data_IF_086190558062
#
_entry.id   IF_086190558062
#
_cell.length_a   1.000
_cell.length_b   1.000
_cell.length_c   1.000
_cell.angle_alpha   90.00
_cell.angle_beta   90.00
_cell.angle_gamma   90.00
#
_symmetry.space_group_name_H-M   'P 1'
#
loop_
_entity.id
_entity.type
_entity.pdbx_description
1 polymer ?
#
# COMPACT_ATOMS: atom_id res chain seq x y z
N UNK A 1 16.71 -9.81 -3.67
CA UNK A 1 16.06 -8.96 -3.27
C UNK A 1 14.96 -8.31 -4.19
N UNK A 2 14.06 -7.68 -4.05
CA UNK A 2 13.04 -7.32 -5.06
C UNK A 2 13.04 -6.31 -5.77
N UNK A 3 12.56 -6.39 -6.98
CA UNK A 3 12.72 -4.89 -7.89
C UNK A 3 12.68 -3.97 -7.86
N UNK A 4 11.49 -3.63 -6.90
CA UNK A 4 10.58 -2.01 -6.14
C UNK A 4 11.43 -2.14 -4.96
N UNK A 5 12.45 -2.56 -4.71
CA UNK A 5 13.29 -1.91 -3.17
C UNK A 5 12.18 -2.23 -2.18
N UNK A 6 11.20 -3.16 -2.07
CA UNK A 6 10.37 -4.19 -0.98
C UNK A 6 11.67 -4.64 -0.52
N UNK A 7 11.83 -4.95 1.08
CA UNK A 7 11.95 -5.70 2.24
C UNK A 7 11.75 -7.15 1.73
N UNK A 8 12.62 -8.10 2.27
CA UNK A 8 11.95 -9.52 1.79
C UNK A 8 12.52 -10.35 2.96
N UNK A 9 11.52 -11.04 3.58
CA UNK A 9 12.42 -11.95 4.42
C UNK A 9 12.42 -13.66 4.76
N UNK A 10 13.31 -14.26 4.61
CA UNK A 10 13.40 -15.56 4.69
C UNK A 10 13.89 -16.43 5.66
N UNK A 11 14.00 -17.56 5.97
CA UNK A 11 14.07 -18.70 6.77
C UNK A 11 14.02 -18.18 8.20
N UNK A 12 12.43 -18.10 9.23
CA UNK A 12 11.69 -18.24 7.71
C UNK A 12 11.26 -17.18 7.09
N UNK A 13 10.28 -16.69 6.49
CA UNK A 13 9.40 -15.94 5.84
C UNK A 13 8.35 -15.36 6.25
N UNK A 14 8.54 -14.81 7.42
CA UNK A 14 7.37 -14.04 8.31
C UNK A 14 5.96 -13.10 7.92
N UNK A 15 6.71 -12.86 6.60
CA UNK A 15 5.89 -11.56 5.90
C UNK A 15 4.64 -12.89 5.25
N UNK A 16 4.58 -13.98 4.86
CA UNK A 16 3.78 -14.85 4.16
C UNK A 16 2.63 -15.31 5.58
N UNK A 17 2.90 -15.27 6.42
CA UNK A 17 1.52 -15.45 7.56
C UNK A 17 0.35 -15.26 7.58
N UNK A 18 -0.22 -15.70 6.98
CA UNK A 18 -2.22 -15.53 6.88
C UNK A 18 -2.60 -14.43 7.61
N UNK A 19 -2.93 -13.76 7.51
CA UNK A 19 -4.27 -13.08 8.33
C UNK A 19 -5.51 -13.28 8.81
N UNK A 20 -6.23 -13.81 7.48
CA UNK A 20 -7.23 -14.23 7.29
C UNK A 20 -7.77 -15.45 7.79
N UNK A 21 -6.68 -16.28 7.92
CA UNK A 21 -6.82 -18.31 8.25
C UNK A 21 -6.81 -17.88 9.56
N UNK A 22 -7.51 -19.23 9.87
CA UNK A 22 -7.37 -19.36 11.42
C UNK A 22 -6.35 -19.73 12.02
N UNK A 23 -5.94 -20.87 11.11
CA UNK A 23 -4.06 -21.07 11.30
C UNK A 23 -3.20 -19.74 11.52
N UNK A 24 -3.42 -19.22 10.36
CA UNK A 24 -2.84 -17.88 10.48
C UNK A 24 -2.89 -16.96 11.65
N UNK A 25 -3.95 -16.63 12.37
CA UNK A 25 -4.34 -15.96 13.47
C UNK A 25 -3.49 -17.26 14.37
N UNK A 26 -3.75 -18.29 14.85
CA UNK A 26 -3.63 -18.90 15.79
C UNK A 26 -1.69 -18.91 15.95
N UNK A 27 -0.95 -18.82 14.35
CA UNK A 27 0.45 -18.93 14.27
C UNK A 27 0.94 -17.02 14.58
N UNK A 28 0.00 -16.36 14.73
CA UNK A 28 0.67 -14.71 14.87
C UNK A 28 0.14 -15.19 16.45
N UNK A 29 -0.84 -15.68 17.22
CA UNK A 29 -0.97 -15.46 18.50
C UNK A 29 0.54 -16.03 19.08
N UNK A 30 1.18 -17.09 18.33
CA UNK A 30 2.18 -17.71 19.34
C UNK A 30 3.48 -16.43 19.50
N UNK A 31 3.34 -15.06 18.55
CA UNK A 31 4.33 -14.20 18.68
C UNK A 31 4.02 -13.47 19.75
N UNK A 32 4.68 -13.21 21.07
CA UNK A 32 4.10 -13.18 22.21
C UNK A 32 5.47 -11.72 22.74
N UNK A 33 4.76 -10.56 23.42
CA UNK A 33 5.71 -9.67 23.83
C UNK A 33 6.47 -10.46 24.96
N UNK A 34 7.45 -9.66 25.61
CA UNK A 34 8.26 -9.92 26.62
C UNK A 34 7.37 -9.58 27.54
N UNK A 35 7.80 -10.22 29.35
CA UNK A 35 7.03 -9.80 30.33
C UNK A 35 7.17 -8.30 30.54
N UNK A 36 5.55 -7.71 30.56
CA UNK A 36 5.87 -6.28 31.39
C UNK A 36 5.59 -5.32 30.18
N UNK A 37 5.80 -6.35 28.98
CA UNK A 37 5.67 -5.40 27.91
C UNK A 37 4.41 -5.44 26.77
N UNK A 38 4.00 -5.06 25.99
CA UNK A 38 3.31 -4.96 24.33
C UNK A 38 3.85 -4.85 23.13
N UNK A 39 3.23 -5.55 22.47
CA UNK A 39 3.23 -5.29 21.07
C UNK A 39 2.76 -3.89 20.35
N UNK A 40 3.31 -3.20 19.59
CA UNK A 40 2.94 -2.10 18.95
C UNK A 40 2.70 -2.54 17.43
N UNK A 41 1.94 -2.58 16.66
CA UNK A 41 1.27 -2.39 15.53
C UNK A 41 1.17 -1.07 14.80
N UNK A 42 2.05 -0.42 13.86
CA UNK A 42 2.21 0.50 12.90
C UNK A 42 2.32 0.56 11.49
N UNK A 43 0.80 0.51 10.93
CA UNK A 43 0.81 0.30 9.58
C UNK A 43 0.16 1.50 9.07
N UNK A 44 0.63 1.88 7.40
CA UNK A 44 -0.04 2.24 6.72
C UNK A 44 -0.99 2.68 5.88
N UNK A 45 -1.90 3.62 6.05
CA UNK A 45 -3.15 3.26 6.21
C UNK A 45 -3.58 3.82 3.97
N UNK A 46 -3.75 2.53 3.45
CA UNK A 46 -3.83 2.59 2.13
C UNK A 46 -2.97 3.81 1.06
N UNK A 47 -1.39 3.26 1.69
CA UNK A 47 -0.27 3.98 1.03
C UNK A 47 -0.33 3.85 -0.22
N UNK A 48 -0.15 2.83 -0.88
CA UNK A 48 -0.39 2.70 -2.34
C UNK A 48 -1.41 3.88 -3.34
N UNK A 49 -2.79 3.54 -3.00
CA UNK A 49 -3.53 4.35 -3.14
C UNK A 49 -3.83 5.55 -3.18
N UNK A 50 -2.89 6.35 -1.82
CA UNK A 50 -2.08 7.90 -1.87
C UNK A 50 -1.59 7.95 -2.84
N UNK A 51 -0.57 7.12 -3.24
CA UNK A 51 0.71 7.34 -4.03
C UNK A 51 0.12 7.44 -5.62
N UNK A 52 -0.94 6.74 -5.26
CA UNK A 52 -1.20 6.35 -7.06
C UNK A 52 -2.42 7.61 -7.25
N UNK A 53 -2.76 8.39 -6.47
CA UNK A 53 -3.94 9.58 -6.17
C UNK A 53 -2.82 10.92 -6.35
N UNK A 54 -1.61 10.56 -5.82
CA UNK A 54 -0.88 11.74 -5.78
C UNK A 54 -0.02 11.82 -7.40
N UNK A 55 0.42 10.52 -8.10
CA UNK A 55 1.02 10.79 -8.84
C UNK A 55 0.65 10.54 -10.38
N UNK A 56 -0.59 10.34 -10.31
CA UNK A 56 -1.95 10.53 -11.26
C UNK A 56 -2.42 12.20 -11.52
N UNK A 57 -2.50 12.44 -10.30
CA UNK A 57 -3.03 13.94 -10.16
C UNK A 57 -4.42 13.88 -9.65
N UNK A 58 -5.12 12.47 -9.73
CA UNK A 58 -6.68 12.09 -9.29
C UNK A 58 -7.21 13.47 -8.20
N UNK A 59 -8.06 14.01 -9.08
CA UNK A 59 -8.28 15.55 -7.62
C UNK A 59 -9.36 15.21 -6.68
N UNK A 60 -10.39 14.38 -7.55
CA UNK A 60 -11.57 13.79 -6.61
C UNK A 60 -10.90 12.50 -5.55
N UNK A 61 -10.13 11.48 -5.84
CA UNK A 61 -9.27 10.90 -5.11
C UNK A 61 -8.54 11.59 -3.82
N UNK A 62 -7.68 12.69 -4.28
CA UNK A 62 -6.89 13.92 -3.38
C UNK A 62 -7.71 14.23 -2.60
N UNK A 63 -8.72 15.10 -2.73
CA UNK A 63 -9.89 15.65 -1.74
C UNK A 63 -10.59 14.63 -0.92
N UNK A 64 -10.80 13.24 -1.50
CA UNK A 64 -11.12 12.54 -0.49
C UNK A 64 -10.59 11.67 0.72
N UNK A 65 -9.25 11.91 -0.05
CA UNK A 65 -8.04 11.50 1.09
C UNK A 65 -7.73 12.96 2.37
N UNK A 66 -8.14 13.67 1.54
CA UNK A 66 -7.51 15.01 2.31
C UNK A 66 -9.12 15.25 3.51
N UNK A 67 -10.13 15.13 3.38
CA UNK A 67 -11.66 15.14 3.87
C UNK A 67 -11.57 13.81 4.89
N UNK A 68 -10.72 13.12 4.77
CA UNK A 68 -11.28 10.84 5.54
C UNK A 68 -12.07 10.94 5.15
N UNK A 69 -12.36 10.80 3.97
CA UNK A 69 -13.78 9.65 3.29
C UNK A 69 -13.12 8.92 3.28
N UNK A 70 -13.80 7.70 2.77
CA UNK A 70 -13.62 6.42 2.54
C UNK A 70 -13.83 6.30 0.98
N UNK A 71 -12.16 6.62 0.06
CA UNK A 71 -12.57 6.15 -1.20
C UNK A 71 -12.54 4.77 -2.01
N UNK A 72 -12.81 3.20 -1.03
CA UNK A 72 -13.44 2.20 -1.71
C UNK A 72 -15.40 2.75 -1.88
N UNK A 73 -15.86 3.57 -0.85
CA UNK A 73 -17.40 4.03 -1.21
C UNK A 73 -17.33 5.10 -2.30
N UNK A 74 -16.42 5.71 -2.14
CA UNK A 74 -16.41 6.41 -3.11
C UNK A 74 -16.53 6.23 -4.22
N UNK A 75 -15.10 5.14 -4.85
CA UNK A 75 -15.07 4.30 -5.72
C UNK A 75 -16.40 3.54 -6.36
N UNK A 76 -16.96 2.97 -5.44
CA UNK A 76 -18.21 2.40 -5.74
C UNK A 76 -19.41 3.10 -5.75
N UNK A 77 -19.35 4.45 -5.52
CA UNK A 77 -20.66 5.17 -5.93
C UNK A 77 -20.58 5.61 -7.32
N UNK A 78 -19.17 5.90 -7.79
CA UNK A 78 -18.92 6.33 -8.89
C UNK A 78 -19.12 5.16 -10.24
N UNK A 79 -18.68 3.73 -9.76
CA UNK A 79 -18.62 2.84 -10.77
C UNK A 79 -19.41 2.61 -10.90
N UNK A 80 -20.43 2.09 -9.97
CA UNK A 80 -21.61 1.65 -9.53
C UNK A 80 -22.94 2.19 -10.13
N UNK A 81 -22.83 3.57 -9.88
CA UNK A 81 -23.50 4.51 -10.30
C UNK A 81 -24.63 4.33 -8.93
N UNK A 82 -24.14 4.18 -7.65
CA UNK A 82 -25.16 4.05 -6.58
C UNK A 82 -24.77 5.24 -6.01
N UNK A 83 -25.74 5.82 -4.62
CA UNK A 83 -25.59 6.76 -4.06
C UNK A 83 -24.51 6.13 -2.26
N UNK A 84 -23.83 7.00 -2.32
CA UNK A 84 -22.87 6.87 -1.06
C UNK A 84 -23.83 6.16 -0.11
N UNK A 85 -24.68 6.29 0.69
CA UNK A 85 -25.19 6.05 1.88
C UNK A 85 -26.56 5.08 1.52
N UNK A 86 -26.30 4.30 -0.12
CA UNK A 86 -27.06 3.13 -0.39
C UNK A 86 -25.71 1.81 -0.37
N UNK A 87 -24.61 2.38 -0.13
CA UNK A 87 -23.06 1.24 -0.47
C UNK A 87 -23.20 0.47 0.19
N UNK A 88 -23.78 -1.08 -0.02
CA UNK A 88 -23.57 -2.22 0.80
C UNK A 88 -22.21 -2.52 0.83
N UNK A 89 -21.93 -3.54 2.06
CA UNK A 89 -20.29 -4.10 2.46
C UNK A 89 -19.91 -4.91 1.17
N UNK A 90 -20.88 -5.75 -0.20
CA UNK A 90 -20.33 -6.31 -0.71
C UNK A 90 -19.99 -5.61 -1.55
N UNK A 91 -20.59 -4.48 -2.11
CA UNK A 91 -20.30 -3.27 -3.23
C UNK A 91 -18.70 -2.81 -3.04
N UNK A 92 -19.00 -2.32 -1.75
CA UNK A 92 -17.72 -1.67 -0.89
C UNK A 92 -16.36 -2.61 -1.20
N UNK A 93 -16.99 -4.09 -1.18
CA UNK A 93 -15.21 -5.04 -1.28
C UNK A 93 -15.18 -5.17 -2.64
N UNK A 94 -16.04 -5.40 -3.73
CA UNK A 94 -16.02 -5.21 -5.41
C UNK A 94 -15.31 -4.17 -5.46
N UNK A 95 -15.45 -2.87 -4.90
CA UNK A 95 -14.49 -1.45 -5.51
C UNK A 95 -12.93 -1.82 -4.84
N UNK A 96 -13.04 -1.94 -3.75
CA UNK A 96 -11.76 -2.56 -3.24
C UNK A 96 -11.12 -3.55 -3.96
N UNK A 97 -11.26 -4.03 -4.69
CA UNK A 97 -11.28 -5.44 -5.54
C UNK A 97 -10.70 -4.30 -6.62
N UNK A 98 -11.74 -3.69 -7.19
CA UNK A 98 -10.70 -2.88 -8.71
C UNK A 98 -9.95 -1.96 -8.34
N UNK A 99 -9.99 -0.93 -7.16
CA UNK A 99 -8.84 -0.15 -6.60
C UNK A 99 -7.39 -0.19 -6.56
N UNK A 100 -7.16 -1.97 -5.69
CA UNK A 100 -6.18 -2.50 -5.64
C UNK A 100 -5.82 -3.28 -7.32
N UNK A 101 -6.65 -3.80 -7.77
CA UNK A 101 -6.59 -4.23 -9.27
C UNK A 101 -5.88 -3.62 -10.48
N UNK A 102 -6.70 -2.45 -9.98
CA UNK A 102 -5.79 -1.16 -10.70
C UNK A 102 -4.49 -0.86 -10.93
N UNK A 103 -4.16 -0.81 -9.27
CA UNK A 103 -2.33 -0.58 -9.28
C UNK A 103 -1.72 -1.62 -9.96
N UNK A 104 -2.15 -3.02 -9.51
CA UNK A 104 -1.40 -3.92 -10.55
C UNK A 104 -1.31 -4.29 -11.43
N UNK A 105 -2.53 -3.46 -12.61
CA UNK A 105 -2.79 -3.85 -13.99
C UNK A 105 -3.30 -4.57 -14.13
N UNK A 106 -4.57 -5.14 -13.46
CA UNK A 106 -5.39 -6.23 -13.60
C UNK A 106 -6.27 -6.36 -14.60
N UNK A 107 -6.45 -7.81 -15.12
CA UNK A 107 -6.83 -7.83 -16.74
C UNK A 107 -8.17 -8.16 -16.12
N UNK A 108 -9.30 -7.65 -17.34
CA UNK A 108 -10.43 -8.05 -17.37
C UNK A 108 -11.28 -9.22 -16.57
N UNK A 109 -10.43 -10.32 -17.70
CA UNK A 109 -10.22 -12.02 -16.90
C UNK A 109 -10.26 -12.16 -15.29
N UNK A 110 -8.78 -11.42 -14.97
CA UNK A 110 -8.73 -11.09 -13.82
C UNK A 110 -9.24 -10.51 -12.62
N UNK A 111 -9.93 -9.46 -12.98
CA UNK A 111 -11.25 -9.12 -12.05
C UNK A 111 -12.17 -9.83 -11.98
N UNK A 112 -12.66 -10.01 -13.27
CA UNK A 112 -14.13 -11.01 -13.35
C UNK A 112 -14.14 -12.16 -12.20
N UNK A 113 -12.92 -12.87 -12.19
CA UNK A 113 -12.65 -14.04 -11.47
C UNK A 113 -12.81 -13.56 -9.87
N UNK A 114 -12.19 -12.34 -9.28
CA UNK A 114 -11.51 -11.92 -8.09
C UNK A 114 -13.04 -11.55 -7.30
N UNK A 115 -14.17 -10.84 -8.16
CA UNK A 115 -14.93 -10.51 -7.46
C UNK A 115 -16.52 -11.16 -8.16
N UNK A 116 -16.15 -12.32 -8.34
CA UNK A 116 -17.06 -13.21 -9.13
C UNK A 116 -18.58 -12.56 -9.63
N UNK A 117 -17.96 -12.08 -11.24
CA UNK A 117 -18.74 -11.65 -11.70
C UNK A 117 -18.43 -12.40 -13.59
N UNK A 118 -18.74 -12.28 -14.22
CA UNK A 118 -19.05 -11.99 -15.58
C UNK A 118 -17.74 -11.33 -16.09
N UNK A 119 -17.25 -11.75 -17.59
CA UNK A 119 -16.34 -11.00 -18.49
C UNK A 119 -16.59 -9.69 -18.79
N UNK A 120 -17.58 -9.76 -19.17
CA UNK A 120 -18.26 -8.50 -19.78
C UNK A 120 -18.61 -7.47 -18.31
N UNK A 121 -19.49 -8.13 -17.33
CA UNK A 121 -19.73 -6.99 -15.93
C UNK A 121 -17.96 -6.53 -15.56
N UNK A 122 -16.80 -7.30 -15.52
CA UNK A 122 -15.35 -6.96 -15.16
C UNK A 122 -15.56 -5.73 -16.40
N UNK A 123 -15.32 -6.14 -17.97
CA UNK A 123 -15.01 -5.00 -18.49
C UNK A 123 -16.07 -3.54 -18.57
N UNK A 124 -17.24 -3.84 -17.99
CA UNK A 124 -17.63 -2.73 -17.93
C UNK A 124 -17.33 -1.60 -16.48
N UNK A 125 -17.03 -2.76 -15.84
CA UNK A 125 -16.63 -1.82 -14.76
C UNK A 125 -15.14 -1.35 -14.50
N UNK A 126 -14.95 -2.04 -15.25
CA UNK A 126 -12.79 -1.16 -15.99
C UNK A 126 -13.61 -0.18 -16.76
N UNK A 127 -14.36 0.12 -17.31
CA UNK A 127 -14.18 1.02 -18.33
C UNK A 127 -15.05 2.17 -17.59
N UNK A 128 -15.91 2.17 -17.17
CA UNK A 128 -16.89 3.05 -16.06
C UNK A 128 -15.59 3.62 -14.93
N UNK A 129 -14.68 2.79 -14.47
CA UNK A 129 -13.54 3.25 -13.56
C UNK A 129 -12.76 4.34 -14.14
N UNK A 130 -12.45 4.00 -15.45
CA UNK A 130 -11.55 4.65 -16.11
C UNK A 130 -12.19 6.06 -16.73
N UNK A 131 -13.56 5.75 -17.13
CA UNK A 131 -14.52 7.31 -17.28
C UNK A 131 -14.48 8.24 -16.56
N UNK A 132 -14.90 7.71 -14.91
CA UNK A 132 -14.66 8.29 -13.77
C UNK A 132 -13.40 8.89 -13.06
N UNK A 133 -12.20 8.24 -13.94
CA UNK A 133 -10.83 8.49 -13.12
C UNK A 133 -9.93 8.68 -14.15
N UNK A 134 -10.10 9.47 -15.37
CA UNK A 134 -9.27 9.73 -16.78
C UNK A 134 -7.68 9.44 -16.64
N UNK A 135 -7.31 10.48 -15.19
CA UNK A 135 -5.72 11.03 -15.02
C UNK A 135 -5.37 9.24 -14.62
N UNK A 136 -5.90 8.52 -14.20
CA UNK A 136 -5.47 7.17 -13.93
C UNK A 136 -5.00 6.23 -15.00
N UNK A 137 -5.76 6.62 -16.25
CA UNK A 137 -5.78 6.02 -17.72
C UNK A 137 -4.08 6.36 -18.42
N UNK A 138 -4.54 7.93 -18.36
CA UNK A 138 -3.42 8.90 -18.86
C UNK A 138 -2.22 8.50 -17.87
N UNK A 139 -1.67 8.38 -16.35
CA UNK A 139 -0.56 7.58 -16.07
C UNK A 139 -0.06 6.53 -16.35
N UNK A 140 -0.96 5.64 -16.28
CA UNK A 140 -0.78 4.33 -17.05
C UNK A 140 -0.22 4.41 -18.36
N UNK A 141 -0.22 5.15 -19.13
CA UNK A 141 -0.09 5.30 -20.46
C UNK A 141 0.94 6.29 -20.92
N UNK A 142 1.21 7.12 -20.55
CA UNK A 142 2.39 7.84 -20.04
C UNK A 142 3.55 6.93 -19.38
N UNK A 143 3.33 6.24 -18.47
CA UNK A 143 4.48 5.34 -17.74
C UNK A 143 4.92 4.58 -18.42
N UNK A 144 4.12 3.62 -19.55
CA UNK A 144 4.19 2.92 -20.04
C UNK A 144 5.32 3.53 -21.47
N UNK A 145 4.58 4.36 -21.91
CA UNK A 145 5.53 5.04 -22.86
C UNK A 145 6.72 5.60 -23.04
N UNK A 146 7.13 6.48 -21.42
CA UNK A 146 8.26 6.47 -21.13
C UNK A 146 8.95 5.58 -20.80
N UNK A 147 8.41 4.26 -19.85
CA UNK A 147 9.06 2.57 -19.83
C UNK A 147 9.78 2.23 -20.79
N UNK A 148 8.72 2.18 -22.17
CA UNK A 148 9.22 1.77 -23.47
C UNK A 148 10.54 2.28 -23.89
N UNK A 149 10.43 4.22 -23.74
CA UNK A 149 11.83 4.73 -24.29
C UNK A 149 13.08 4.64 -23.88
N UNK A 150 13.04 4.25 -22.22
CA UNK A 150 14.36 4.64 -21.06
C UNK A 150 14.12 3.40 -20.77
N UNK A 151 13.56 2.25 -21.15
CA UNK A 151 14.09 1.14 -20.22
C UNK A 151 13.62 0.68 -18.77
N UNK A 152 13.02 1.59 -18.24
CA UNK A 152 12.91 1.41 -16.73
C UNK A 152 11.99 2.59 -16.68
N UNK A 153 11.43 2.68 -15.17
CA UNK A 153 10.20 3.71 -14.55
C UNK A 153 11.08 4.29 -13.15
N UNK A 154 10.86 5.50 -12.38
CA UNK A 154 11.40 5.76 -11.21
C UNK A 154 10.24 5.94 -10.38
N UNK A 155 10.17 6.13 -9.13
CA UNK A 155 9.38 6.15 -7.90
C UNK A 155 9.57 7.80 -7.76
N UNK A 156 8.62 8.24 -6.54
CA UNK A 156 8.66 9.58 -6.66
C UNK A 156 9.84 10.19 -5.73
N UNK A 157 11.08 9.49 -5.12
CA UNK A 157 12.21 9.89 -4.62
C UNK A 157 13.46 9.33 -5.66
N UNK A 158 12.93 9.28 -7.07
CA UNK A 158 13.98 8.91 -8.47
C UNK A 158 14.39 7.84 -8.47
N UNK A 159 13.90 6.50 -7.51
CA UNK A 159 15.00 5.28 -7.83
C UNK A 159 14.21 4.58 -8.83
N UNK A 160 15.48 4.29 -9.44
CA UNK A 160 15.19 3.67 -10.76
C UNK A 160 14.90 2.25 -10.80
N UNK A 161 13.48 1.31 -11.35
CA UNK A 161 13.25 0.44 -11.54
C UNK A 161 13.61 -0.33 -12.89
N UNK A 162 14.29 -1.25 -13.65
CA UNK A 162 14.50 -1.69 -14.82
C UNK A 162 13.77 -2.55 -15.22
N UNK A 163 13.14 -2.39 -16.18
CA UNK A 163 11.95 -3.54 -17.08
C UNK A 163 12.51 -3.68 -17.87
N UNK A 164 12.91 -4.94 -17.87
CA UNK A 164 13.76 -5.33 -18.77
C UNK A 164 12.25 -6.49 -19.46
N UNK A 165 12.19 -6.75 -21.06
CA UNK A 165 10.92 -7.05 -22.39
C UNK A 165 10.14 -5.67 -22.27
N UNK A 166 9.88 -4.76 -21.74
CA UNK A 166 8.67 -3.58 -21.76
C UNK A 166 8.88 -3.84 -23.33
N UNK A 167 9.98 -3.87 -24.48
CA UNK A 167 9.28 -3.91 -25.96
C UNK A 167 9.67 -5.52 -26.45
N UNK A 168 8.77 -6.63 -25.61
CA UNK A 168 9.68 -7.88 -26.17
C UNK A 168 8.00 -7.85 -27.33
N UNK A 169 8.49 -9.02 -28.48
CA UNK A 169 7.46 -9.56 -29.53
C UNK A 169 6.64 -10.12 -28.68
N UNK A 170 7.07 -11.06 -27.60
CA UNK A 170 5.82 -11.98 -27.25
C UNK A 170 4.76 -10.77 -26.53
N UNK A 171 3.37 -11.07 -27.00
CA UNK A 171 2.46 -10.29 -25.87
C UNK A 171 2.24 -10.22 -24.70
N UNK A 172 2.49 -11.57 -24.68
CA UNK A 172 2.36 -11.94 -23.07
C UNK A 172 3.46 -11.51 -22.11
N UNK A 173 4.76 -11.72 -22.35
CA UNK A 173 5.92 -11.07 -21.67
C UNK A 173 5.79 -9.47 -21.81
N UNK A 174 5.72 -9.00 -22.99
CA UNK A 174 5.36 -7.43 -22.92
C UNK A 174 4.15 -7.01 -21.98
N UNK A 175 2.73 -7.95 -22.11
CA UNK A 175 2.12 -7.29 -21.11
C UNK A 175 2.60 -7.86 -19.30
N UNK A 176 3.12 -8.26 -19.50
CA UNK A 176 3.03 -8.79 -17.86
C UNK A 176 3.99 -7.68 -17.58
N UNK A 177 5.16 -6.94 -18.55
CA UNK A 177 5.70 -5.85 -18.28
C UNK A 177 5.42 -4.74 -18.00
N UNK A 178 4.19 -4.23 -19.02
CA UNK A 178 3.64 -2.89 -18.80
C UNK A 178 2.87 -3.00 -17.30
N UNK A 179 2.09 -3.77 -17.19
CA UNK A 179 2.11 -4.50 -15.89
C UNK A 179 3.19 -3.57 -14.40
N UNK A 180 3.94 -4.31 -14.71
CA UNK A 180 5.24 -4.02 -14.00
C UNK A 180 5.77 -2.57 -13.73
N UNK A 181 5.49 -2.27 -14.70
CA UNK A 181 6.14 -0.50 -15.09
C UNK A 181 4.69 0.31 -14.14
N UNK A 182 4.10 -0.11 -14.40
CA UNK A 182 3.06 0.58 -14.40
C UNK A 182 2.87 0.47 -12.54
N UNK A 183 2.68 -0.54 -11.55
CA UNK A 183 3.14 -0.80 -10.67
C UNK A 183 4.36 -0.25 -9.88
N UNK A 184 5.87 -0.32 -10.09
CA UNK A 184 6.90 -0.50 -9.79
C UNK A 184 6.97 1.46 -9.44
N UNK A 185 6.58 2.38 -9.89
CA UNK A 185 6.79 3.72 -9.26
C UNK A 185 5.99 3.62 -7.76
N UNK A 186 5.14 3.49 -8.06
CA UNK A 186 3.76 3.06 -6.26
C UNK A 186 4.19 2.40 -5.79
N UNK A 187 4.45 1.11 -5.91
CA UNK A 187 5.42 0.22 -5.30
C UNK A 187 6.43 0.49 -4.29
N UNK A 188 7.33 1.11 -5.29
CA UNK A 188 8.57 1.76 -5.13
C UNK A 188 8.64 2.47 -4.04
N UNK A 189 7.78 3.72 -4.49
CA UNK A 189 7.32 5.02 -3.65
C UNK A 189 7.10 4.42 -2.28
N UNK A 190 5.86 3.63 -2.35
CA UNK A 190 5.74 3.10 -0.80
C UNK A 190 6.99 2.37 -0.33
N UNK A 191 7.53 1.79 -0.50
CA UNK A 191 8.33 0.94 0.33
C UNK A 191 9.64 2.24 0.26
N UNK A 192 10.10 2.92 -0.59
CA UNK A 192 11.00 4.16 0.76
C UNK A 192 10.22 5.02 1.00
N UNK A 193 9.56 5.21 1.02
CA UNK A 193 8.47 5.53 2.52
C UNK A 193 8.66 4.86 3.96
N UNK A 194 8.67 3.37 3.91
CA UNK A 194 8.85 2.43 4.81
C UNK A 194 10.14 2.73 5.16
N UNK A 195 10.96 2.43 4.19
CA UNK A 195 12.18 2.83 4.39
C UNK A 195 13.41 3.78 5.35
N UNK A 196 12.85 5.06 4.83
CA UNK A 196 12.86 6.29 5.26
C UNK A 196 12.13 6.33 7.17
N UNK A 197 10.89 5.71 6.86
CA UNK A 197 10.00 5.75 8.77
C UNK A 197 11.18 4.85 8.84
N UNK A 198 11.45 3.87 8.42
CA UNK A 198 12.17 3.00 9.59
C UNK A 198 13.70 3.43 10.48
N UNK A 199 14.61 4.13 9.25
CA UNK A 199 15.74 4.95 9.31
C UNK A 199 15.65 5.87 10.64
N UNK A 200 14.52 6.81 10.28
CA UNK A 200 13.84 7.93 11.25
C UNK A 200 13.51 7.07 12.84
N UNK A 201 13.04 5.94 12.73
CA UNK A 201 12.48 5.43 13.67
C UNK A 201 14.11 4.70 14.60
N UNK A 202 14.68 4.25 13.58
CA UNK A 202 15.89 3.89 14.26
C UNK A 202 17.00 4.70 14.84
N UNK A 203 17.04 6.17 14.19
CA UNK A 203 17.76 7.21 14.87
C UNK A 203 16.64 7.91 16.34
N UNK A 204 15.76 7.60 16.17
CA UNK A 204 14.96 7.98 17.80
C UNK A 204 14.87 6.98 18.60
N UNK A 205 15.09 6.13 18.07
CA UNK A 205 15.28 4.67 19.19
C UNK A 205 17.00 4.74 19.66
N UNK A 206 17.51 4.83 18.65
CA UNK A 206 19.17 4.69 19.61
C UNK A 206 19.40 6.56 20.21
N UNK A 207 18.90 7.62 20.24
CA UNK A 207 19.27 9.02 20.71
C UNK A 207 18.74 8.44 22.06
N UNK A 208 18.77 7.56 22.74
CA UNK A 208 18.98 7.50 24.02
C UNK A 208 17.38 7.71 24.95
N UNK A 209 16.63 8.43 24.59
CA UNK A 209 15.65 8.83 25.48
C UNK A 209 14.47 7.59 25.20
N UNK A 210 14.07 6.51 24.47
CA UNK A 210 13.31 5.67 24.26
C UNK A 210 14.00 4.71 24.17
N UNK A 211 14.80 4.08 25.57
CA UNK A 211 15.71 2.94 25.41
C UNK A 211 14.46 1.59 25.38
N UNK A 212 13.44 1.68 25.62
CA UNK A 212 12.70 0.59 25.35
C UNK A 212 11.91 0.38 24.52
N UNK A 213 11.78 0.80 23.20
CA UNK A 213 11.32 0.99 22.41
C UNK A 213 11.87 -0.14 21.15
N UNK A 214 11.57 -1.17 20.93
CA UNK A 214 12.39 -1.97 19.72
C UNK A 214 11.47 -2.08 18.87
N UNK A 215 12.32 -1.97 17.69
CA UNK A 215 11.37 -2.02 16.47
C UNK A 215 11.94 -3.78 15.73
N UNK A 216 11.05 -4.23 16.04
CA UNK A 216 10.87 -6.34 15.56
C UNK A 216 10.92 -6.68 14.35
N UNK A 217 10.04 -6.37 13.53
CA UNK A 217 9.21 -6.76 12.04
C UNK A 217 8.77 -5.71 11.05
N UNK A 218 9.09 -5.57 9.88
CA UNK A 218 8.55 -5.09 8.94
C UNK A 218 7.73 -5.91 8.08
N UNK A 219 6.73 -5.74 7.84
CA UNK A 219 5.18 -6.74 7.21
C UNK A 219 4.64 -5.87 6.23
N UNK A 220 4.68 -6.35 4.43
CA UNK A 220 4.08 -5.21 4.09
C UNK A 220 4.28 -3.28 4.00
N UNK A 221 3.52 -2.95 4.47
CA UNK A 221 3.08 -1.70 5.05
C UNK A 221 2.98 -1.35 6.59
N UNK A 222 3.45 -2.45 7.04
CA UNK A 222 3.62 -2.20 8.58
C UNK A 222 4.98 -2.10 9.21
N UNK A 223 5.32 -1.84 10.08
CA UNK A 223 6.35 -2.04 11.45
C UNK A 223 5.22 -2.66 12.86
N UNK A 224 6.08 -3.47 13.15
CA UNK A 224 5.89 -3.78 14.86
C UNK A 224 6.97 -3.95 15.60
N UNK A 225 6.13 -3.10 16.71
CA UNK A 225 7.15 -2.58 18.47
C UNK A 225 6.98 -3.40 18.64
N UNK A 226 8.34 -3.37 20.40
CA UNK A 226 7.85 -4.08 21.32
C UNK A 226 8.19 -3.29 22.17
N UNK A 227 7.08 -2.89 23.16
CA UNK A 227 7.49 -1.39 24.58
C UNK A 227 6.99 -1.78 25.64
N UNK A 228 7.45 -1.55 26.75
CA UNK A 228 6.77 -1.67 28.26
C UNK A 228 5.59 -0.41 28.52
N UNK A 229 4.92 -1.64 28.72
CA UNK A 229 3.04 -1.40 29.21
C UNK A 229 3.16 0.28 28.80
N UNK A 230 3.66 0.78 30.16
CA UNK A 230 3.80 1.97 30.73
C UNK A 230 4.00 3.34 29.69
N UNK A 231 4.71 2.66 28.79
CA UNK A 231 5.08 3.63 27.15
C UNK A 231 4.22 3.89 26.23
N UNK A 232 3.13 2.99 26.23
CA UNK A 232 2.34 2.69 24.60
C UNK A 232 2.29 3.87 24.20
N UNK A 233 1.36 4.83 25.46
CA UNK A 233 0.77 6.16 24.60
C UNK A 233 1.94 7.10 24.29
N UNK A 234 3.14 6.96 24.61
CA UNK A 234 3.91 7.58 23.95
C UNK A 234 4.80 7.50 23.14
N UNK A 235 4.77 6.33 23.43
CA UNK A 235 5.93 5.48 22.23
C UNK A 235 4.68 5.41 20.39
N UNK A 236 3.56 5.27 20.78
CA UNK A 236 2.09 5.35 19.61
C UNK A 236 2.62 6.75 18.79
N UNK A 237 2.71 7.78 19.90
CA UNK A 237 2.78 9.04 19.38
C UNK A 237 3.58 9.72 18.25
N UNK A 238 4.73 9.20 18.85
CA UNK A 238 6.45 9.43 18.33
C UNK A 238 6.57 8.51 16.94
N UNK A 239 6.11 7.02 17.18
CA UNK A 239 5.63 6.18 15.76
C UNK A 239 5.09 6.91 14.71
N UNK A 240 3.85 7.10 15.10
CA UNK A 240 3.06 7.92 14.32
C UNK A 240 3.33 9.29 13.77
N UNK A 241 3.69 10.26 14.88
CA UNK A 241 4.70 11.37 13.97
C UNK A 241 5.54 11.16 13.17
N UNK A 242 6.72 10.18 13.16
CA UNK A 242 7.17 9.74 12.47
C UNK A 242 6.91 9.52 11.21
N UNK A 243 6.18 7.99 11.26
CA UNK A 243 5.54 7.90 10.20
C UNK A 243 5.25 8.64 9.15
N UNK A 244 3.89 9.90 9.65
CA UNK A 244 3.59 10.48 8.89
C UNK A 244 4.22 11.48 8.55
N UNK A 245 5.64 12.06 8.69
CA UNK A 245 6.25 12.57 8.18
C UNK A 245 6.72 12.57 7.25
N UNK A 246 7.32 11.49 6.78
CA UNK A 246 7.86 10.23 5.49
C UNK A 246 7.39 11.25 4.10
N UNK A 247 6.81 12.28 4.02
CA UNK A 247 6.31 12.64 2.75
C UNK A 247 6.52 13.15 1.77
N UNK A 248 7.99 14.13 1.88
CA UNK A 248 8.59 15.01 1.15
C UNK A 248 10.25 14.68 1.05
N UNK A 249 10.40 14.95 -0.05
CA UNK A 249 11.44 14.74 -0.97
C UNK A 249 12.06 15.89 -1.54
N UNK A 250 13.36 16.06 -1.83
CA UNK A 250 13.51 17.25 -3.07
C UNK A 250 13.36 16.99 -4.42
N UNK A 251 12.86 15.66 -4.88
CA UNK A 251 12.13 15.31 -5.94
C UNK A 251 10.62 15.35 -5.74
N UNK A 252 10.09 15.35 -5.10
CA UNK A 252 8.73 15.28 -4.70
C UNK A 252 8.07 15.92 -3.48
N UNK A 253 6.86 16.43 -3.60
CA UNK A 253 6.08 17.07 -2.76
C UNK A 253 4.73 16.35 -2.66
N UNK A 254 4.85 15.44 -2.00
CA UNK A 254 3.54 14.92 -1.33
C UNK A 254 2.12 15.65 -0.99
N UNK A 255 1.18 15.77 -1.80
CA UNK A 255 0.29 16.46 -1.21
C UNK A 255 -0.73 15.66 -0.64
N UNK A 256 -0.80 14.45 -0.35
CA UNK A 256 -1.89 14.06 0.51
C UNK A 256 -1.23 13.77 1.79
N UNK A 257 -2.11 13.34 3.15
CA UNK A 257 -1.04 13.31 4.38
C UNK A 257 -1.09 11.69 3.98
N UNK A 258 -0.38 11.15 4.99
CA UNK A 258 0.13 10.05 5.22
C UNK A 258 -0.39 9.47 6.51
N UNK A 259 -1.51 8.72 6.30
CA UNK A 259 -1.75 8.13 7.54
C UNK A 259 -1.09 7.12 8.22
N UNK A 260 -1.46 6.52 9.50
CA UNK A 260 -0.71 5.29 10.29
C UNK A 260 -1.86 5.07 11.53
N UNK A 261 -2.17 4.00 11.21
CA UNK A 261 -3.35 3.08 12.10
C UNK A 261 -2.19 2.23 13.43
N UNK A 262 -3.06 2.63 14.36
CA UNK A 262 -1.89 2.31 15.52
C UNK A 262 -2.51 1.16 16.30
N UNK A 263 -2.16 -0.17 16.88
CA UNK A 263 -3.09 -0.95 17.69
C UNK A 263 -1.78 -1.56 18.49
N UNK A 264 -2.28 -1.82 19.85
CA UNK A 264 -1.46 -2.72 20.51
C UNK A 264 -1.77 -4.06 21.13
N UNK A 265 -1.05 -4.92 21.66
CA UNK A 265 -1.64 -6.04 22.39
C UNK A 265 -0.51 -6.63 22.83
N UNK A 266 -0.84 -7.72 23.57
CA UNK A 266 0.05 -9.34 24.25
C UNK A 266 0.67 -9.73 23.10
N UNK A 267 0.29 -10.02 21.65
CA UNK A 267 0.71 -10.86 21.04
C UNK A 267 0.71 -10.16 19.38
N UNK A 268 1.10 -10.53 18.21
CA UNK A 268 0.77 -10.33 17.68
C UNK A 268 -0.39 -10.48 16.74
N UNK A 269 -1.67 -11.77 17.18
CA UNK A 269 -2.74 -12.08 16.57
C UNK A 269 -3.53 -11.15 17.23
N UNK A 270 -3.31 -10.22 18.24
CA UNK A 270 -4.27 -9.38 19.03
C UNK A 270 -4.06 -7.65 18.22
N UNK A 271 -3.27 -7.84 17.09
CA UNK A 271 -2.89 -6.24 16.35
C UNK A 271 -3.98 -6.04 15.32
N UNK A 272 -4.39 -6.97 14.75
CA UNK A 272 -5.73 -6.90 13.43
C UNK A 272 -7.16 -7.51 13.97
#
# INVERSE_FOLDING_TARGET
ATSTGRLASSDPNLQNIPIKSEDGKDIRKAFVSEKNNKLISADYNQVEMRILADLADVKQLKKAFLNNEDIHTLTASQVFGKEINKIDAETRRKAKAINFGIIYGISQYGLAKQINVSNNEAEEFLNSYFLKFPEIKEYMSETIKFCRKSGYVNNIFGRKTHITGINDKNFNVRNFQERAAINAPIQGSASEIMRMAMIRLDDEISDKKNNNLKMLLQIHDELIFEVEEKNIINSSKIIKKIMTSVKDSNLHSFSIPLLVDINSGDNWGQLH
#
